data_IF_219341010384
#
_entry.id   IF_219341010384
#
_cell.length_a   1.000
_cell.length_b   1.000
_cell.length_c   1.000
_cell.angle_alpha   90.00
_cell.angle_beta   90.00
_cell.angle_gamma   90.00
#
_symmetry.space_group_name_H-M   'P 1'
#
loop_
_entity.id
_entity.type
_entity.pdbx_description
1 polymer ?
#
# COMPACT_ATOMS: atom_id res chain seq x y z
N UNK A 1 1.99 -15.77 -56.59
CA UNK A 1 0.35 -17.23 -57.32
C UNK A 1 -0.39 -17.06 -56.01
N UNK A 2 -1.59 -16.04 -56.51
CA UNK A 2 -2.34 -15.63 -55.11
C UNK A 2 -4.19 -16.18 -55.58
N UNK A 3 -4.61 -16.81 -55.62
CA UNK A 3 -5.91 -17.45 -56.23
C UNK A 3 -7.12 -16.42 -55.49
N UNK A 4 -7.70 -16.27 -56.74
CA UNK A 4 -8.72 -14.88 -56.72
C UNK A 4 -10.24 -15.64 -55.68
N UNK A 5 -10.39 -15.49 -54.40
CA UNK A 5 -11.15 -16.10 -53.96
C UNK A 5 -12.38 -15.68 -54.68
N UNK A 6 -13.36 -16.21 -55.06
CA UNK A 6 -14.41 -16.23 -55.85
C UNK A 6 -15.68 -16.82 -54.52
N UNK A 7 -16.41 -15.74 -53.77
CA UNK A 7 -17.52 -15.91 -53.67
C UNK A 7 -18.80 -16.34 -54.47
N UNK A 8 -19.84 -17.13 -54.56
CA UNK A 8 -20.74 -17.67 -55.45
C UNK A 8 -21.39 -16.33 -55.56
N UNK A 9 -22.32 -16.57 -56.87
CA UNK A 9 -23.52 -16.17 -57.47
C UNK A 9 -24.05 -14.45 -58.38
N UNK A 10 -23.09 -14.10 -57.95
CA UNK A 10 -22.86 -12.60 -58.73
C UNK A 10 -21.72 -12.38 -59.41
N UNK A 11 -20.84 -12.77 -59.66
CA UNK A 11 -19.38 -12.46 -60.23
C UNK A 11 -18.86 -11.42 -59.61
N UNK A 12 -19.23 -10.95 -58.92
CA UNK A 12 -18.53 -9.53 -58.12
C UNK A 12 -17.26 -9.75 -57.35
N UNK A 13 -16.08 -9.35 -58.08
CA UNK A 13 -14.83 -9.34 -57.80
C UNK A 13 -14.50 -8.73 -56.57
N UNK A 14 -14.84 -9.59 -54.72
CA UNK A 14 -14.66 -8.72 -53.58
C UNK A 14 -12.59 -8.75 -53.11
N UNK A 15 -12.00 -9.12 -54.07
CA UNK A 15 -10.88 -8.89 -54.30
C UNK A 15 -10.10 -7.61 -53.43
N UNK A 16 -10.92 -6.70 -54.70
CA UNK A 16 -10.51 -4.72 -54.57
C UNK A 16 -10.92 -4.21 -52.94
N UNK A 17 -11.67 -4.70 -52.57
CA UNK A 17 -13.04 -4.36 -51.28
C UNK A 17 -12.09 -4.98 -49.98
N UNK A 18 -12.04 -6.29 -50.08
CA UNK A 18 -11.12 -7.26 -48.99
C UNK A 18 -9.60 -6.60 -48.88
N UNK A 19 -8.64 -6.18 -50.10
CA UNK A 19 -7.33 -5.62 -49.95
C UNK A 19 -7.65 -3.99 -49.32
N UNK A 20 -8.73 -3.61 -50.02
CA UNK A 20 -8.54 -2.26 -49.00
C UNK A 20 -8.77 -1.63 -48.03
N UNK A 21 -9.18 -2.95 -47.71
CA UNK A 21 -9.88 -3.73 -45.76
C UNK A 21 -8.63 -4.06 -44.88
N UNK A 22 -7.31 -5.34 -45.77
CA UNK A 22 -6.46 -5.53 -45.33
C UNK A 22 -5.57 -4.30 -45.54
N UNK A 23 -5.15 -3.55 -46.70
CA UNK A 23 -4.36 -2.97 -46.45
C UNK A 23 -4.66 -1.57 -45.43
N UNK A 24 -5.62 -1.27 -45.28
CA UNK A 24 -6.28 -0.03 -44.22
C UNK A 24 -5.68 -0.54 -43.18
N UNK A 25 -5.87 -1.99 -42.87
CA UNK A 25 -5.63 -2.22 -40.95
C UNK A 25 -4.13 -2.68 -41.11
N UNK A 26 -2.90 -3.45 -42.08
CA UNK A 26 -2.27 -3.73 -42.08
C UNK A 26 -1.23 -1.82 -41.75
N UNK A 27 -1.82 -0.92 -42.98
CA UNK A 27 -1.05 0.29 -42.52
C UNK A 27 -1.07 0.94 -41.34
N UNK A 28 -2.35 1.05 -40.38
CA UNK A 28 -2.47 1.20 -39.38
C UNK A 28 -1.25 0.36 -38.01
N UNK A 29 -1.14 -0.95 -38.45
CA UNK A 29 -0.47 -2.12 -38.02
C UNK A 29 1.10 -1.47 -38.10
N UNK A 30 1.33 -0.93 -39.00
CA UNK A 30 2.90 -0.67 -40.18
C UNK A 30 3.42 0.67 -39.32
N UNK A 31 2.36 1.49 -39.60
CA UNK A 31 2.62 2.84 -38.64
C UNK A 31 2.61 2.62 -37.20
N UNK A 32 1.46 1.98 -36.46
CA UNK A 32 1.78 1.80 -34.78
C UNK A 32 3.27 0.79 -35.15
N UNK A 33 3.42 -0.09 -35.54
CA UNK A 33 4.97 -0.67 -35.44
C UNK A 33 6.24 -0.05 -35.64
N UNK A 34 6.08 0.46 -36.89
CA UNK A 34 7.48 1.91 -37.37
C UNK A 34 6.79 3.09 -36.19
N UNK A 35 6.29 3.58 -35.77
CA UNK A 35 6.49 5.01 -34.67
C UNK A 35 6.64 4.25 -33.46
N UNK A 36 6.87 2.94 -32.82
CA UNK A 36 7.48 1.93 -31.59
C UNK A 36 8.65 1.61 -31.93
N UNK A 37 9.48 1.54 -32.78
CA UNK A 37 10.28 0.99 -32.78
C UNK A 37 11.52 2.19 -32.46
N UNK A 38 11.68 3.38 -32.41
CA UNK A 38 12.44 4.31 -32.31
C UNK A 38 12.48 4.46 -30.60
N UNK A 39 11.24 4.85 -30.41
CA UNK A 39 10.75 5.08 -29.35
C UNK A 39 11.45 4.03 -28.26
N UNK A 40 10.82 3.13 -28.39
CA UNK A 40 10.91 1.83 -27.53
C UNK A 40 12.67 1.37 -27.03
N UNK A 41 13.28 1.67 -27.98
CA UNK A 41 15.34 1.81 -27.88
C UNK A 41 15.66 3.07 -26.40
N UNK A 42 14.73 4.54 -27.02
CA UNK A 42 14.96 5.67 -25.83
C UNK A 42 14.38 5.30 -24.18
N UNK A 43 12.95 4.72 -24.33
CA UNK A 43 12.23 4.67 -23.38
C UNK A 43 12.79 3.83 -22.35
N UNK A 44 12.91 2.35 -23.26
CA UNK A 44 13.45 1.04 -22.03
C UNK A 44 14.76 1.05 -21.37
N UNK A 45 15.61 2.49 -21.70
CA UNK A 45 16.50 2.46 -20.44
C UNK A 45 15.98 3.22 -19.14
N UNK A 46 15.48 4.60 -19.74
CA UNK A 46 14.56 4.90 -18.64
C UNK A 46 13.53 3.92 -17.82
N UNK A 47 12.67 3.24 -18.34
CA UNK A 47 11.83 2.89 -17.88
C UNK A 47 12.61 1.08 -16.74
N UNK A 48 13.46 0.74 -17.66
CA UNK A 48 14.65 -0.41 -16.60
C UNK A 48 15.24 -0.01 -15.15
N UNK A 49 15.22 1.38 -15.02
CA UNK A 49 16.06 2.23 -14.62
C UNK A 49 14.85 2.91 -13.40
N UNK A 50 13.56 3.10 -13.44
CA UNK A 50 12.83 3.26 -12.76
C UNK A 50 12.14 2.01 -11.99
N UNK A 51 12.04 1.03 -13.33
CA UNK A 51 11.86 -0.62 -12.95
C UNK A 51 12.81 -1.44 -11.93
N UNK A 52 13.97 -1.30 -11.88
CA UNK A 52 14.96 -1.44 -10.62
C UNK A 52 14.76 -0.61 -9.50
N UNK A 53 14.78 0.93 -9.56
CA UNK A 53 14.46 1.45 -8.27
C UNK A 53 13.20 1.08 -7.43
N UNK A 54 12.23 0.46 -8.20
CA UNK A 54 10.54 0.55 -7.64
C UNK A 54 11.04 -0.64 -6.97
N UNK A 55 11.94 -1.85 -7.02
CA UNK A 55 12.29 -2.79 -6.70
C UNK A 55 13.24 -2.94 -5.38
N UNK A 56 13.65 -1.93 -4.56
CA UNK A 56 14.24 -1.42 -3.56
C UNK A 56 13.58 -1.03 -2.39
N UNK A 57 13.82 -2.09 -1.40
CA UNK A 57 12.77 -1.45 -0.04
C UNK A 57 13.69 0.33 0.33
N UNK A 58 12.61 1.13 0.46
CA UNK A 58 12.88 2.42 1.19
C UNK A 58 12.45 3.05 2.13
N UNK A 59 13.63 2.90 3.18
CA UNK A 59 13.59 3.31 4.66
C UNK A 59 12.45 4.42 4.81
N UNK A 60 11.52 4.52 5.70
CA UNK A 60 10.57 5.23 6.27
C UNK A 60 10.85 5.57 7.58
N UNK A 61 11.41 5.08 8.76
CA UNK A 61 11.60 5.18 9.60
C UNK A 61 12.34 4.16 10.54
N UNK A 62 13.24 4.35 11.82
CA UNK A 62 13.75 3.23 12.65
C UNK A 62 12.99 1.76 12.71
N UNK A 63 12.99 1.19 11.32
CA UNK A 63 12.65 -0.35 11.02
C UNK A 63 11.31 -0.11 10.76
N UNK A 64 11.04 0.43 9.61
CA UNK A 64 9.76 0.85 8.92
C UNK A 64 10.35 0.78 7.21
N UNK A 65 9.99 -0.06 6.68
CA UNK A 65 10.08 -0.01 5.04
C UNK A 65 9.16 -0.12 4.02
N UNK A 66 9.73 0.91 3.06
CA UNK A 66 8.18 0.57 2.03
C UNK A 66 9.01 0.21 0.87
N UNK A 67 7.84 -1.03 0.45
CA UNK A 67 8.31 -1.66 -0.42
C UNK A 67 7.31 -1.98 -1.85
N UNK A 68 7.28 -1.70 -3.35
CA UNK A 68 6.79 -1.60 -4.06
C UNK A 68 6.03 -2.49 -5.06
N UNK A 69 7.27 -3.72 -5.11
CA UNK A 69 6.38 -5.35 -5.32
C UNK A 69 6.42 -4.44 -7.26
N UNK A 70 6.80 -4.18 -8.18
CA UNK A 70 6.40 -3.94 -9.56
C UNK A 70 5.98 -5.04 -10.04
N UNK A 71 4.94 -5.49 -11.36
CA UNK A 71 4.28 -5.99 -11.66
C UNK A 71 4.50 -6.21 -13.00
N UNK A 72 3.83 -4.68 -13.49
CA UNK A 72 3.51 -5.08 -14.98
C UNK A 72 4.11 -3.39 -15.53
N UNK A 73 4.39 -3.17 -17.36
CA UNK A 73 4.51 -2.19 -17.39
C UNK A 73 4.13 -1.76 -18.75
N UNK A 74 3.57 -0.76 -18.97
CA UNK A 74 2.68 -0.50 -20.01
C UNK A 74 3.01 0.71 -21.23
N UNK A 75 3.11 0.94 -21.88
CA UNK A 75 3.42 2.16 -23.19
C UNK A 75 2.26 2.70 -23.96
N UNK A 76 1.69 3.98 -23.83
CA UNK A 76 1.13 4.60 -23.94
C UNK A 76 1.45 5.07 -25.83
N UNK A 77 0.43 4.81 -26.45
CA UNK A 77 0.21 5.37 -27.81
C UNK A 77 0.81 6.60 -27.94
N UNK A 78 1.80 6.99 -28.99
CA UNK A 78 2.50 8.23 -29.36
C UNK A 78 1.18 9.04 -29.69
N UNK A 79 1.42 10.64 -29.16
CA UNK A 79 0.87 11.64 -29.66
C UNK A 79 1.60 12.61 -29.97
N UNK A 80 1.29 13.57 -30.75
CA UNK A 80 2.23 14.71 -31.42
C UNK A 80 1.82 15.48 -32.36
N UNK A 81 2.05 17.02 -32.66
CA UNK A 81 0.97 17.29 -33.80
C UNK A 81 2.95 18.52 -33.37
N UNK A 82 3.44 18.50 -34.96
CA UNK A 82 4.21 19.58 -35.19
C UNK A 82 5.61 19.37 -34.63
N UNK A 83 6.31 17.84 -34.66
CA UNK A 83 7.80 17.57 -34.47
C UNK A 83 8.31 17.68 -33.16
N UNK A 84 7.04 17.62 -31.91
CA UNK A 84 7.17 16.84 -30.99
C UNK A 84 6.45 15.76 -30.49
N UNK A 85 6.88 14.75 -30.27
CA UNK A 85 6.20 13.37 -30.18
C UNK A 85 6.05 13.62 -28.23
N UNK A 86 4.93 12.76 -27.89
CA UNK A 86 4.60 12.62 -26.56
C UNK A 86 4.39 11.30 -26.34
N UNK A 87 5.14 10.09 -25.03
CA UNK A 87 4.69 9.10 -24.59
C UNK A 87 4.41 9.08 -24.03
N UNK A 88 3.50 8.39 -23.06
CA UNK A 88 3.99 7.82 -21.41
C UNK A 88 4.26 5.94 -21.51
N UNK A 89 5.24 6.31 -19.96
CA UNK A 89 5.51 4.87 -19.48
C UNK A 89 4.24 4.44 -18.52
N UNK A 90 3.50 3.46 -18.26
CA UNK A 90 2.71 3.33 -16.46
C UNK A 90 3.35 1.96 -16.21
N UNK A 91 3.84 2.29 -14.76
CA UNK A 91 4.31 1.04 -14.41
C UNK A 91 3.26 0.55 -13.22
N UNK A 92 2.84 -0.30 -13.22
CA UNK A 92 1.71 -0.97 -12.06
C UNK A 92 2.87 -1.62 -11.33
N UNK A 93 2.27 -1.37 -9.79
CA UNK A 93 2.71 -1.52 -8.27
C UNK A 93 2.14 -1.90 -7.60
N UNK A 94 2.49 -2.84 -6.19
CA UNK A 94 1.92 -2.73 -4.89
C UNK A 94 2.36 -2.76 -4.13
N UNK A 95 2.27 -1.55 -3.40
CA UNK A 95 2.94 -1.03 -2.49
C UNK A 95 2.56 -1.53 -1.31
N UNK A 96 3.85 -1.55 -0.41
CA UNK A 96 3.47 -2.29 0.97
C UNK A 96 3.99 -1.73 1.98
N UNK A 97 3.96 -1.03 3.31
CA UNK A 97 4.62 -1.10 4.66
C UNK A 97 5.02 -1.92 5.13
N UNK A 98 6.12 -2.50 5.75
CA UNK A 98 6.35 -3.39 6.33
C UNK A 98 7.50 -3.09 7.54
N UNK A 99 6.98 -3.87 8.88
CA UNK A 99 7.79 -2.90 10.50
C UNK A 99 8.54 -4.06 10.65
N UNK A 100 9.69 -4.12 11.46
CA UNK A 100 10.94 -4.92 11.46
C UNK A 100 11.95 -4.19 10.57
N UNK A 101 12.45 -5.95 10.35
CA UNK A 101 13.72 -6.04 9.59
C UNK A 101 13.29 -5.74 8.22
N UNK A 102 14.72 -5.36 7.88
CA UNK A 102 14.55 -4.75 6.01
C UNK A 102 14.68 -5.99 5.12
N UNK A 103 13.04 -5.63 4.48
CA UNK A 103 13.10 -6.97 3.18
C UNK A 103 13.68 -7.20 2.05
N UNK A 104 14.19 -8.19 2.15
CA UNK A 104 14.79 -8.75 0.99
C UNK A 104 14.00 -8.57 -0.20
N UNK A 105 14.49 -7.58 -1.24
CA UNK A 105 14.44 -7.22 -2.53
C UNK A 105 14.04 -8.45 -3.85
N UNK A 106 12.97 -8.57 -4.10
CA UNK A 106 12.86 -9.86 -5.12
C UNK A 106 13.08 -8.99 -6.53
N UNK A 107 14.60 -9.42 -6.76
CA UNK A 107 14.62 -8.76 -8.24
C UNK A 107 13.88 -9.51 -9.38
N UNK A 108 13.65 -8.64 -10.28
CA UNK A 108 12.90 -9.29 -11.79
C UNK A 108 13.22 -8.45 -12.30
N UNK A 109 13.35 -9.01 -14.37
CA UNK A 109 13.56 -7.96 -15.22
C UNK A 109 12.00 -6.84 -15.26
N UNK A 110 12.34 -5.96 -16.06
CA UNK A 110 11.27 -4.97 -16.79
C UNK A 110 10.64 -6.39 -17.95
N UNK A 111 9.30 -6.74 -17.46
CA UNK A 111 8.40 -7.00 -18.60
C UNK A 111 8.24 -6.15 -19.59
N UNK A 112 7.70 -7.42 -21.09
CA UNK A 112 7.62 -6.39 -21.98
C UNK A 112 6.69 -5.76 -21.98
N UNK A 113 7.35 -4.11 -22.61
CA UNK A 113 6.08 -3.47 -22.50
C UNK A 113 4.84 -3.84 -23.38
N UNK A 114 3.88 -3.30 -22.71
CA UNK A 114 2.45 -3.80 -23.66
C UNK A 114 1.88 -2.28 -23.80
N UNK A 115 1.27 -2.35 -24.79
CA UNK A 115 0.38 -1.12 -25.61
C UNK A 115 -0.86 -1.28 -24.70
N UNK A 116 -1.07 -0.02 -24.22
CA UNK A 116 -2.13 0.24 -23.33
C UNK A 116 -2.64 1.81 -23.00
N UNK A 117 -3.95 2.48 -23.06
CA UNK A 117 -3.91 3.64 -22.69
C UNK A 117 -2.95 4.19 -21.15
N UNK A 118 -2.37 5.26 -20.80
CA UNK A 118 -1.82 5.48 -19.96
C UNK A 118 -3.48 6.21 -18.76
N UNK A 119 -3.35 6.04 -17.45
CA UNK A 119 -4.34 6.89 -17.03
C UNK A 119 -3.27 8.15 -16.75
N UNK A 120 -3.97 9.33 -16.30
CA UNK A 120 -3.19 10.58 -16.11
C UNK A 120 -2.33 10.56 -14.80
N UNK A 121 -0.92 10.92 -14.22
CA UNK A 121 -1.22 10.35 -12.56
C UNK A 121 -0.47 9.57 -12.19
N UNK A 122 -0.27 9.82 -11.02
CA UNK A 122 0.02 8.77 -9.94
C UNK A 122 -1.36 8.17 -9.24
N UNK A 123 -1.38 6.98 -9.27
CA UNK A 123 -2.34 6.25 -8.12
C UNK A 123 -1.93 4.96 -7.57
N UNK A 124 -1.67 5.59 -5.95
CA UNK A 124 -1.09 4.27 -5.54
C UNK A 124 -1.67 3.87 -4.46
N UNK A 125 -2.27 2.63 -4.38
CA UNK A 125 -3.04 2.44 -2.97
C UNK A 125 -1.79 1.61 -1.85
N UNK A 126 -1.60 1.96 -1.23
CA UNK A 126 -0.83 1.33 -0.12
C UNK A 126 -1.55 0.76 1.22
N UNK A 127 -1.20 -0.45 1.13
CA UNK A 127 -1.71 -0.94 2.07
C UNK A 127 -0.77 -0.93 3.49
N UNK A 128 -1.24 -0.09 4.66
CA UNK A 128 -0.52 0.06 6.08
C UNK A 128 -0.33 -1.43 7.03
N UNK A 129 0.20 -2.19 6.93
CA UNK A 129 0.01 -3.00 8.13
C UNK A 129 0.67 -2.77 9.29
N UNK A 130 -0.09 -3.04 10.33
CA UNK A 130 0.11 -3.08 12.39
C UNK A 130 0.04 -4.75 12.52
N UNK A 131 1.35 -5.44 12.93
CA UNK A 131 1.14 -6.64 13.29
C UNK A 131 0.82 -6.69 14.80
N UNK A 132 -0.10 -7.27 14.78
CA UNK A 132 -0.85 -7.57 16.67
C UNK A 132 0.47 -8.02 17.38
N UNK A 133 1.62 -8.66 16.52
CA UNK A 133 2.95 -9.00 17.70
C UNK A 133 3.89 -7.98 18.14
N UNK A 134 3.68 -6.48 17.08
CA UNK A 134 4.13 -5.38 17.53
C UNK A 134 3.80 -4.84 18.26
N UNK A 135 2.51 -4.64 18.37
CA UNK A 135 1.26 -3.85 19.56
C UNK A 135 1.48 -4.78 20.45
N UNK A 136 1.73 -6.56 20.69
CA UNK A 136 1.50 -6.98 21.57
C UNK A 136 2.43 -6.56 22.50
N UNK A 137 4.14 -6.32 21.58
CA UNK A 137 5.37 -6.03 22.33
C UNK A 137 5.70 -4.86 23.04
N UNK A 138 5.10 -3.66 21.98
CA UNK A 138 5.39 -2.61 22.86
C UNK A 138 4.39 -2.42 24.27
N UNK A 139 2.95 -2.30 23.79
CA UNK A 139 1.95 -2.55 24.82
C UNK A 139 2.63 -3.31 26.51
N UNK A 140 3.10 -4.74 26.09
CA UNK A 140 3.68 -4.91 27.17
C UNK A 140 4.36 -4.39 27.72
N UNK A 141 5.77 -3.86 27.28
CA UNK A 141 6.83 -3.45 27.44
C UNK A 141 6.71 -2.58 28.52
N UNK A 142 5.47 -1.49 27.88
CA UNK A 142 5.02 -0.13 28.09
C UNK A 142 4.13 -0.63 29.47
N UNK A 143 3.53 -1.53 29.62
CA UNK A 143 2.54 -1.96 30.83
C UNK A 143 3.29 -2.18 32.25
N UNK A 144 4.34 -3.49 31.84
CA UNK A 144 5.16 -4.04 32.77
C UNK A 144 5.71 -2.67 33.71
N UNK A 145 6.44 -1.65 32.73
CA UNK A 145 6.71 -0.28 33.49
C UNK A 145 6.09 -0.11 33.99
N UNK A 146 5.01 0.54 34.32
CA UNK A 146 3.60 1.02 34.39
C UNK A 146 3.56 0.71 36.03
N UNK A 147 3.08 -0.73 36.30
CA UNK A 147 2.67 -1.84 36.96
C UNK A 147 3.56 -2.28 37.53
N UNK A 148 5.23 -2.02 37.93
CA UNK A 148 6.00 -2.07 38.57
C UNK A 148 5.84 -1.91 40.21
N UNK A 149 5.93 -2.56 41.08
CA UNK A 149 5.63 -2.29 42.36
C UNK A 149 3.78 -1.45 43.03
N UNK A 150 2.92 -2.33 41.71
CA UNK A 150 1.45 -2.12 42.33
C UNK A 150 0.93 -3.88 42.14
N UNK A 151 -0.38 -3.88 42.86
CA UNK A 151 -0.66 -5.28 43.59
C UNK A 151 -1.09 -5.93 42.49
N UNK A 152 -1.40 -5.29 41.35
CA UNK A 152 -1.57 -6.14 40.16
C UNK A 152 -0.43 -5.77 38.76
N UNK A 153 0.58 -6.91 38.38
CA UNK A 153 1.73 -6.95 37.69
C UNK A 153 1.23 -7.22 36.08
N UNK A 154 1.38 -6.68 35.32
CA UNK A 154 0.66 -7.04 33.95
C UNK A 154 2.17 -7.91 33.57
N UNK A 155 1.57 -9.03 33.40
CA UNK A 155 2.57 -10.09 32.66
C UNK A 155 2.70 -9.86 30.99
N UNK A 156 1.25 -9.74 30.23
CA UNK A 156 1.71 -10.45 29.03
C UNK A 156 0.65 -9.62 28.30
N UNK A 157 0.79 -8.58 26.90
CA UNK A 157 -0.60 -8.36 26.16
C UNK A 157 -1.09 -9.24 25.30
N UNK A 158 -2.15 -9.80 24.72
CA UNK A 158 -2.16 -10.90 23.11
C UNK A 158 -3.33 -9.38 22.35
N UNK A 159 -2.78 -10.22 21.76
CA UNK A 159 -4.22 -8.64 20.76
C UNK A 159 -4.80 -9.73 19.45
N UNK A 160 -5.84 -10.10 19.24
CA UNK A 160 -6.49 -10.66 17.54
C UNK A 160 -7.53 -9.81 17.74
N UNK A 161 -7.60 -10.40 16.31
CA UNK A 161 -9.02 -9.53 15.49
C UNK A 161 -10.26 -10.70 15.36
N UNK A 162 -11.41 -10.31 15.95
CA UNK A 162 -13.12 -10.94 15.68
C UNK A 162 -13.61 -10.01 14.97
N UNK A 163 -13.45 -9.67 13.44
CA UNK A 163 -14.31 -9.34 12.49
C UNK A 163 -13.64 -7.64 12.47
N UNK A 164 -14.57 -6.77 12.66
CA UNK A 164 -13.93 -4.96 13.09
C UNK A 164 -13.76 -5.06 14.47
N UNK A 165 -13.39 -6.07 15.25
CA UNK A 165 -13.63 -5.94 16.89
C UNK A 165 -12.13 -6.86 16.79
N UNK A 166 -11.34 -5.27 17.41
CA UNK A 166 -9.94 -5.71 18.70
C UNK A 166 -10.57 -6.60 19.38
N UNK A 167 -9.78 -7.71 20.18
CA UNK A 167 -9.48 -8.25 21.32
C UNK A 167 -8.52 -7.85 22.29
N UNK A 168 -8.03 -7.44 23.18
CA UNK A 168 -6.90 -7.34 24.04
C UNK A 168 -7.47 -8.00 25.04
N UNK A 169 -6.45 -8.93 25.20
CA UNK A 169 -5.57 -10.17 26.56
C UNK A 169 -4.65 -9.30 27.23
N UNK A 170 -5.17 -9.25 28.78
CA UNK A 170 -3.77 -8.38 29.51
C UNK A 170 -3.98 -9.65 30.68
N UNK A 171 -2.77 -10.37 30.60
CA UNK A 171 -2.74 -11.30 31.66
C UNK A 171 -2.03 -10.30 32.90
N UNK A 172 -2.55 -11.10 34.04
CA UNK A 172 -1.81 -9.98 35.28
C UNK A 172 -1.81 -11.00 36.75
N UNK A 173 -0.75 -10.87 37.14
CA UNK A 173 -0.37 -11.92 38.03
C UNK A 173 0.09 -10.76 39.40
N UNK A 174 0.68 -11.02 40.44
CA UNK A 174 0.53 -10.39 41.55
C UNK A 174 -0.18 -11.21 42.75
N UNK A 175 -0.93 -10.30 43.79
CA UNK A 175 -2.23 -10.63 44.38
C UNK A 175 -2.86 -9.70 44.08
N UNK A 176 -3.40 -9.98 42.44
CA UNK A 176 -4.45 -9.73 41.76
C UNK A 176 -3.95 -10.72 40.39
N UNK A 177 -4.33 -12.08 40.69
CA UNK A 177 -4.37 -13.25 39.40
C UNK A 177 -5.12 -13.21 38.17
N UNK A 178 -4.99 -13.01 37.24
CA UNK A 178 -6.49 -13.31 36.58
C UNK A 178 -6.28 -12.63 34.70
N UNK A 179 -7.28 -12.93 33.88
CA UNK A 179 -6.80 -12.29 32.78
C UNK A 179 -7.96 -11.01 32.67
N UNK A 180 -7.85 -9.89 31.62
CA UNK A 180 -8.48 -9.34 31.52
C UNK A 180 -9.10 -8.87 29.85
N UNK A 181 -10.41 -8.69 29.74
CA UNK A 181 -10.27 -8.39 28.34
C UNK A 181 -10.65 -7.39 27.88
N UNK A 182 -10.47 -6.26 27.04
CA UNK A 182 -10.74 -5.39 26.26
C UNK A 182 -11.15 -5.66 25.31
N UNK A 183 -12.46 -4.81 24.56
CA UNK A 183 -13.36 -5.62 23.22
C UNK A 183 -13.61 -4.05 22.50
N UNK A 184 -13.18 -3.57 21.53
CA UNK A 184 -13.60 -2.60 21.11
C UNK A 184 -13.25 -2.58 20.15
N UNK A 185 -14.03 -1.57 19.11
CA UNK A 185 -14.26 -1.66 17.38
C UNK A 185 -13.37 -0.67 17.05
N UNK A 186 -12.33 -1.30 16.17
CA UNK A 186 -11.38 -0.23 15.53
C UNK A 186 -12.03 0.40 14.78
N UNK A 187 -11.75 2.36 14.71
CA UNK A 187 -12.40 2.93 14.05
C UNK A 187 -10.97 3.99 13.42
N UNK A 188 -11.09 4.26 12.26
CA UNK A 188 -10.61 5.70 11.87
C UNK A 188 -11.33 7.19 12.06
N UNK A 189 -10.95 7.94 12.59
CA UNK A 189 -11.22 9.51 12.45
C UNK A 189 -10.64 10.62 10.96
N UNK A 190 -10.90 10.86 10.34
CA UNK A 190 -10.60 10.97 9.17
C UNK A 190 -10.46 12.74 9.46
N UNK A 191 -10.95 13.19 10.44
CA UNK A 191 -10.33 14.75 10.67
C UNK A 191 -9.57 14.54 11.98
N UNK A 192 -9.37 14.22 12.92
CA UNK A 192 -8.30 14.02 14.43
C UNK A 192 -7.17 13.18 13.50
N UNK A 193 -7.06 12.59 12.15
CA UNK A 193 -6.25 11.07 11.63
C UNK A 193 -5.58 10.25 12.39
N UNK A 194 -6.55 9.98 13.87
CA UNK A 194 -6.34 9.02 14.85
C UNK A 194 -7.11 7.94 14.20
N UNK A 195 -6.16 6.58 15.03
CA UNK A 195 -7.12 5.31 14.57
C UNK A 195 -7.54 5.13 16.22
N UNK A 196 -8.55 4.73 16.36
CA UNK A 196 -8.93 4.53 17.79
C UNK A 196 -9.56 3.19 17.87
N UNK A 197 -10.06 2.62 19.16
CA UNK A 197 -10.45 1.79 19.38
C UNK A 197 -11.63 1.95 20.45
N UNK A 198 -12.41 2.67 20.04
CA UNK A 198 -13.82 2.62 19.95
C UNK A 198 -14.69 2.02 20.99
N UNK A 199 -15.38 2.18 22.21
CA UNK A 199 -16.61 1.25 22.78
C UNK A 199 -15.32 0.32 23.86
N UNK A 200 -14.72 0.45 24.21
CA UNK A 200 -13.40 -0.72 25.04
C UNK A 200 -14.51 -0.97 26.33
N UNK A 201 -15.08 -1.77 26.30
CA UNK A 201 -15.89 -2.49 27.25
C UNK A 201 -15.32 -3.70 28.01
N UNK A 202 -14.67 -3.42 29.20
CA UNK A 202 -13.83 -4.85 29.53
C UNK A 202 -15.09 -6.06 30.38
N UNK A 203 -14.79 -7.52 30.10
CA UNK A 203 -15.47 -8.32 31.36
C UNK A 203 -13.83 -9.00 31.78
N UNK A 204 -14.30 -9.01 32.64
CA UNK A 204 -13.26 -9.80 34.01
C UNK A 204 -13.30 -11.83 34.01
N UNK A 205 -12.78 -11.79 33.07
CA UNK A 205 -13.04 -14.35 33.36
C UNK A 205 -12.37 -14.13 34.75
N UNK A 206 -12.56 -13.73 35.68
CA UNK A 206 -12.10 -14.54 37.03
C UNK A 206 -12.45 -16.08 37.34
N UNK A 207 -11.31 -16.74 37.83
CA UNK A 207 -12.23 -18.27 38.05
C UNK A 207 -13.08 -18.33 39.40
N UNK A 208 -12.57 -17.30 40.33
CA UNK A 208 -12.75 -17.46 41.86
C UNK A 208 -14.30 -16.42 41.81
N UNK A 209 -14.91 -17.46 42.51
CA UNK A 209 -16.89 -16.95 42.53
C UNK A 209 -16.88 -15.31 43.71
N UNK A 210 -15.44 -15.55 44.57
CA UNK A 210 -15.47 -14.76 45.72
C UNK A 210 -14.54 -13.53 45.18
N UNK A 211 -13.98 -13.61 44.15
CA UNK A 211 -13.03 -12.24 43.77
C UNK A 211 -13.89 -11.27 42.70
N UNK A 212 -14.64 -11.91 42.19
CA UNK A 212 -15.81 -10.79 41.48
C UNK A 212 -16.54 -9.56 42.20
N UNK A 213 -16.16 -9.59 43.41
CA UNK A 213 -17.33 -8.59 44.07
C UNK A 213 -15.66 -7.90 44.78
N UNK A 214 -14.34 -7.42 43.69
CA UNK A 214 -13.38 -6.50 44.35
C UNK A 214 -12.85 -5.79 43.58
N UNK A 215 -13.08 -6.48 41.93
CA UNK A 215 -12.99 -5.94 40.57
C UNK A 215 -13.17 -4.57 40.40
N UNK A 216 -14.78 -4.39 40.54
CA UNK A 216 -15.53 -3.34 40.28
C UNK A 216 -14.24 -1.37 40.82
N UNK A 217 -13.68 -1.93 42.18
CA UNK A 217 -12.61 -0.93 42.37
C UNK A 217 -11.34 -0.61 41.76
N UNK A 218 -11.16 -1.90 41.29
CA UNK A 218 -9.81 -1.75 40.06
C UNK A 218 -10.03 -1.43 38.70
N UNK A 219 -11.17 -1.59 37.85
CA UNK A 219 -11.40 -0.97 36.15
C UNK A 219 -11.51 -0.18 36.22
N UNK A 220 -11.73 1.31 36.74
CA UNK A 220 -11.19 2.18 36.71
C UNK A 220 -9.69 2.71 36.62
N UNK A 221 -9.15 2.28 37.52
CA UNK A 221 -7.66 2.79 37.49
C UNK A 221 -6.91 1.50 36.54
N UNK A 222 -7.45 0.24 36.17
CA UNK A 222 -6.98 -0.12 34.98
C UNK A 222 -7.43 0.45 33.93
N UNK A 223 -8.54 0.97 33.15
CA UNK A 223 -8.48 1.34 32.35
C UNK A 223 -8.32 2.77 31.86
N UNK A 224 -7.85 3.34 33.09
CA UNK A 224 -7.00 4.79 32.96
C UNK A 224 -5.41 4.51 32.86
N UNK A 225 -5.07 2.89 33.12
CA UNK A 225 -3.80 2.57 32.96
C UNK A 225 -3.48 2.68 31.39
N UNK A 226 -4.57 1.18 30.87
CA UNK A 226 -4.41 0.66 29.40
C UNK A 226 -4.86 1.87 28.70
N UNK A 227 -5.87 3.33 28.95
CA UNK A 227 -5.82 4.44 28.28
C UNK A 227 -4.14 5.13 28.31
N UNK A 228 -3.98 5.37 29.42
CA UNK A 228 -2.41 6.20 29.23
C UNK A 228 -1.12 5.10 28.50
N UNK A 229 -0.98 3.77 28.29
CA UNK A 229 -0.39 2.97 28.05
C UNK A 229 -0.51 2.87 26.41
N UNK A 230 -1.30 3.47 25.43
CA UNK A 230 -2.61 3.33 24.00
C UNK A 230 -2.56 4.93 24.12
N UNK A 231 -2.17 5.83 24.63
CA UNK A 231 -2.63 6.85 24.51
C UNK A 231 -3.79 7.25 24.56
N UNK A 232 -4.74 7.01 24.95
CA UNK A 232 -5.90 6.86 25.20
C UNK A 232 -7.05 6.03 23.82
N UNK A 233 -6.56 4.77 23.22
CA UNK A 233 -6.28 4.03 22.39
C UNK A 233 -6.08 4.53 20.68
N UNK A 234 -5.39 6.09 20.72
CA UNK A 234 -5.32 6.96 19.94
C UNK A 234 -4.06 6.59 19.30
N UNK A 235 -3.61 6.23 17.65
CA UNK A 235 -2.94 6.18 17.57
C UNK A 235 -2.25 7.07 15.95
N UNK A 236 -1.86 8.29 15.92
CA UNK A 236 -1.59 9.04 15.27
C UNK A 236 -1.32 8.61 13.96
N UNK A 237 -2.15 8.25 12.90
CA UNK A 237 -1.70 7.49 11.54
C UNK A 237 -1.06 8.81 10.79
N UNK A 238 -1.74 10.16 10.80
CA UNK A 238 -1.66 10.77 10.05
C UNK A 238 -0.04 11.25 9.94
N UNK A 239 0.66 11.37 11.20
CA UNK A 239 2.43 11.85 11.64
C UNK A 239 3.12 10.81 10.75
N UNK A 240 2.56 9.81 10.24
CA UNK A 240 2.94 8.75 9.89
C UNK A 240 3.15 8.89 8.20
N UNK A 241 1.67 8.95 7.51
CA UNK A 241 1.55 9.23 6.22
C UNK A 241 2.30 10.53 5.94
N UNK A 242 1.73 11.50 6.57
CA UNK A 242 3.21 12.63 6.39
C UNK A 242 4.59 12.04 5.75
N UNK A 243 5.07 11.92 6.80
CA UNK A 243 6.45 11.15 6.52
C UNK A 243 6.48 10.05 5.23
N UNK A 244 5.58 9.45 4.89
CA UNK A 244 5.42 8.57 4.08
C UNK A 244 5.43 8.90 2.75
N UNK A 245 4.68 10.51 2.91
CA UNK A 245 4.26 11.46 1.57
C UNK A 245 5.83 12.06 0.78
N UNK A 246 6.38 12.59 2.34
CA UNK A 246 7.27 13.44 2.06
C UNK A 246 8.56 12.60 1.38
N UNK A 247 8.84 11.53 2.00
CA UNK A 247 9.94 10.54 1.33
C UNK A 247 10.09 9.86 0.20
N UNK A 248 8.64 9.90 -0.23
CA UNK A 248 8.36 9.20 -1.08
C UNK A 248 8.18 10.52 -2.35
N UNK A 249 7.55 11.56 -2.38
CA UNK A 249 7.90 12.79 -3.08
C UNK A 249 9.45 13.02 -3.24
N UNK A 250 10.20 12.78 -2.45
CA UNK A 250 11.68 13.07 -2.64
C UNK A 250 12.43 11.93 -3.12
N UNK A 251 12.13 10.74 -3.24
CA UNK A 251 12.28 9.56 -4.01
C UNK A 251 11.81 9.48 -5.48
N UNK A 252 10.50 10.46 -5.64
CA UNK A 252 9.88 10.45 -7.25
C UNK A 252 10.77 12.23 -7.64
N UNK A 253 11.67 12.85 -7.21
CA UNK A 253 12.46 13.67 -7.71
C UNK A 253 13.96 13.62 -7.51
N UNK A 254 14.89 12.37 -7.42
CA UNK A 254 15.74 11.91 -7.79
C UNK A 254 16.39 11.76 -8.97
N UNK A 255 17.58 11.78 -9.26
CA UNK A 255 17.90 11.46 -10.80
C UNK A 255 18.10 9.67 -10.91
N UNK A 256 17.53 9.54 -11.63
CA UNK A 256 17.40 8.06 -11.90
C UNK A 256 18.71 7.37 -12.35
N UNK A 257 19.37 8.13 -13.43
CA UNK A 257 20.41 7.62 -14.62
C UNK A 257 20.87 8.92 -14.72
N UNK A 258 22.37 9.22 -15.40
CA UNK A 258 22.73 10.36 -16.11
C UNK A 258 21.77 10.90 -17.23
N UNK A 259 21.39 12.21 -17.60
CA UNK A 259 20.44 12.99 -18.03
C UNK A 259 18.95 12.48 -17.86
N UNK A 260 18.27 11.87 -17.12
CA UNK A 260 17.32 10.84 -16.75
C UNK A 260 16.84 10.84 -15.07
N UNK A 261 16.09 12.18 -15.03
CA UNK A 261 15.72 12.37 -13.77
C UNK A 261 13.77 12.10 -13.74
N UNK A 262 13.61 11.79 -12.75
CA UNK A 262 11.57 11.93 -12.72
C UNK A 262 11.52 12.97 -11.51
N UNK A 263 10.51 13.86 -12.07
CA UNK A 263 10.24 14.81 -11.44
C UNK A 263 8.29 14.54 -11.04
N UNK A 264 8.42 15.09 -9.89
CA UNK A 264 6.63 14.67 -9.55
C UNK A 264 6.57 14.99 -8.44
N UNK A 265 5.04 15.19 -7.70
CA UNK A 265 4.46 15.24 -6.55
C UNK A 265 3.20 14.10 -6.53
N UNK A 266 2.82 14.57 -4.52
CA UNK A 266 1.91 13.80 -4.35
C UNK A 266 0.54 14.92 -3.90
N UNK A 267 0.18 15.06 -4.61
CA UNK A 267 -1.26 16.17 -4.17
C UNK A 267 -2.08 15.76 -3.02
N UNK A 268 -2.38 14.28 -3.22
CA UNK A 268 -2.97 14.27 -2.37
C UNK A 268 -2.79 12.81 -1.16
N UNK A 269 -3.32 12.58 0.17
CA UNK A 269 -3.13 11.11 0.55
C UNK A 269 -4.77 11.02 1.51
N UNK A 270 -5.46 9.82 0.74
CA UNK A 270 -6.98 9.35 1.48
C UNK A 270 -6.99 8.06 2.33
N UNK A 271 -7.23 8.16 3.04
CA UNK A 271 -7.70 6.57 3.68
C UNK A 271 -8.89 6.22 3.24
N UNK A 272 -8.79 4.94 2.67
CA UNK A 272 -10.28 4.25 1.92
C UNK A 272 -10.43 3.22 2.66
N UNK A 273 -10.07 2.93 3.13
CA UNK A 273 -10.68 1.23 4.14
C UNK A 273 -9.68 1.29 5.20
N UNK A 274 -10.09 0.73 6.69
CA UNK A 274 -9.89 0.00 7.61
C UNK A 274 -10.28 -1.29 7.86
N UNK A 275 -9.49 -2.25 7.81
CA UNK A 275 -10.55 -3.57 8.07
C UNK A 275 -9.00 -4.60 8.75
N UNK A 276 -9.12 -6.25 8.92
CA UNK A 276 -8.47 -6.70 10.02
C UNK A 276 -8.21 -8.41 8.85
N UNK A 277 -6.76 -8.55 9.37
CA UNK A 277 -6.46 -10.13 9.01
C UNK A 277 -6.28 -10.71 10.05
N UNK A 278 -5.79 -12.33 9.87
CA UNK A 278 -5.59 -12.77 10.97
C UNK A 278 -4.40 -12.33 11.70
N UNK A 279 -3.13 -11.55 11.78
CA UNK A 279 -2.36 -11.19 12.45
C UNK A 279 -2.16 -9.80 12.10
N UNK A 280 -3.03 -9.02 11.65
CA UNK A 280 -2.99 -7.34 11.57
C UNK A 280 -4.09 -6.48 11.36
N UNK A 281 -4.11 -5.27 11.98
CA UNK A 281 -5.11 -4.03 11.36
C UNK A 281 -4.13 -3.51 9.98
N UNK A 282 -5.15 -3.20 9.11
CA UNK A 282 -4.65 -2.91 8.12
C UNK A 282 -5.54 -1.70 7.48
N UNK A 283 -4.79 -0.74 7.15
CA UNK A 283 -5.21 0.67 6.43
C UNK A 283 -5.03 0.77 5.36
N UNK A 284 -6.20 0.67 4.46
CA UNK A 284 -5.65 1.36 2.70
C UNK A 284 -5.98 2.56 2.56
N UNK A 285 -4.78 3.07 2.01
CA UNK A 285 -4.16 4.45 1.54
C UNK A 285 -3.89 4.58 0.57
N UNK A 286 -4.67 5.85 -0.19
CA UNK A 286 -4.48 6.00 -1.56
C UNK A 286 -3.58 7.43 -1.69
N UNK A 287 -2.67 7.64 -2.60
CA UNK A 287 -1.86 8.27 -3.07
C UNK A 287 -2.29 8.75 -4.29
N UNK A 288 -2.67 9.75 -4.26
CA UNK A 288 -3.32 10.79 -5.93
C UNK A 288 -2.16 11.42 -5.93
N UNK A 289 -1.69 12.08 -7.58
CA UNK A 289 -0.39 12.66 -8.06
C UNK A 289 -0.17 12.54 -9.34
N UNK A 290 1.53 13.14 -9.61
CA UNK A 290 1.96 13.27 -10.63
C UNK A 290 3.37 13.06 -10.86
N UNK A 291 3.83 12.50 -12.18
CA UNK A 291 4.97 12.30 -12.20
C UNK A 291 5.33 12.37 -13.89
N UNK A 292 6.48 12.78 -14.27
CA UNK A 292 6.86 12.98 -15.48
C UNK A 292 8.84 12.95 -15.46
N UNK A 293 9.03 11.86 -16.28
CA UNK A 293 10.41 11.64 -16.75
C UNK A 293 10.41 12.37 -17.51
N UNK A 294 11.98 12.90 -17.07
CA UNK A 294 12.48 14.14 -18.02
C UNK A 294 13.79 13.33 -18.63
N UNK A 295 14.20 13.60 -19.92
CA UNK A 295 15.33 12.85 -20.67
C UNK A 295 16.14 14.06 -21.21
N UNK A 296 17.02 14.21 -20.96
CA UNK A 296 18.04 15.53 -21.44
C UNK A 296 18.90 14.42 -22.74
#
# INVERSE_FOLDING_TARGET
LLDPCRATVFNIDASPLIRRILDGQLQRVRRAIDSIIPVTVTVKPAADSLWRTLQHAVPLDSGVWLTMSPDAARLAPLTGSGGAVRTSVTLIAYPRVVVGARPTPVYRPLPTLTLAEAPPGIHVPVDIEIPFADIEQRATAQLVGETAGKEARVERVKVWSAGDTAVVQIDLAGKVAGSLYLVGRVDYDPTSRLLTIADLRYTVQSRDVMSRIRVSLGASRIKRAVEAATSGGRWNVGALLDQARDRLTQELNRSLAPGTQVSGGIESVSVKALYTTQSSFVLRVVLDGNAQLIMQ
#
